data_IF_881379930106
#
_entry.id   IF_881379930106
#
_cell.length_a   1.000
_cell.length_b   1.000
_cell.length_c   1.000
_cell.angle_alpha   90.00
_cell.angle_beta   90.00
_cell.angle_gamma   90.00
#
_symmetry.space_group_name_H-M   'P 1'
#
loop_
_entity.id
_entity.type
_entity.pdbx_description
1 polymer ?
#
# COMPACT_ATOMS: atom_id res chain seq x y z
N UNK A 1 -2.40 12.28 -2.70
CA UNK A 1 -1.86 11.39 -3.72
C UNK A 1 -1.47 12.48 -4.56
N UNK A 2 -0.09 12.70 -4.28
CA UNK A 2 0.95 13.38 -5.63
C UNK A 2 1.68 12.70 -5.86
N UNK A 3 1.56 12.02 -7.65
CA UNK A 3 2.72 12.05 -8.08
C UNK A 3 2.99 13.34 -8.71
N UNK A 4 4.46 13.68 -7.37
CA UNK A 4 5.35 14.45 -7.61
C UNK A 4 6.25 13.73 -8.71
N UNK A 5 6.57 14.22 -10.25
CA UNK A 5 7.29 13.93 -10.92
C UNK A 5 8.75 13.88 -10.41
N UNK A 6 9.07 14.48 -9.80
CA UNK A 6 10.45 14.82 -8.91
C UNK A 6 10.49 13.68 -8.04
N UNK A 7 9.82 12.94 -7.84
CA UNK A 7 9.75 11.91 -6.81
C UNK A 7 9.43 10.38 -7.30
N UNK A 8 9.18 9.99 -8.68
CA UNK A 8 9.43 9.11 -9.43
C UNK A 8 10.97 9.04 -10.00
N UNK A 9 11.60 9.74 -10.15
CA UNK A 9 12.60 9.88 -10.45
C UNK A 9 14.03 9.29 -9.36
N UNK A 10 13.69 9.33 -8.18
CA UNK A 10 14.02 8.72 -7.06
C UNK A 10 14.38 7.38 -6.96
N UNK A 11 13.24 6.47 -7.43
CA UNK A 11 13.00 5.17 -7.62
C UNK A 11 14.28 4.46 -8.57
N UNK A 12 15.02 3.19 -8.21
CA UNK A 12 15.73 2.44 -8.88
C UNK A 12 14.52 2.16 -9.78
N UNK A 13 15.80 1.67 -11.09
CA UNK A 13 15.03 1.59 -12.65
C UNK A 13 14.38 0.08 -12.31
N UNK A 14 15.06 -1.38 -11.33
CA UNK A 14 14.62 -2.60 -11.27
C UNK A 14 13.18 -2.46 -11.20
N UNK A 15 12.99 -1.46 -9.66
CA UNK A 15 11.17 -1.82 -9.50
C UNK A 15 9.95 -1.62 -10.40
N UNK A 16 10.75 -0.68 -12.01
CA UNK A 16 9.68 -0.58 -12.32
C UNK A 16 9.35 -1.64 -13.61
N UNK A 17 10.51 -2.73 -13.63
CA UNK A 17 10.70 -3.23 -14.78
C UNK A 17 9.54 -4.93 -14.44
N UNK A 18 8.58 -5.22 -15.58
CA UNK A 18 7.84 -5.95 -14.93
C UNK A 18 8.21 -7.61 -16.17
N UNK A 19 7.29 -8.26 -15.76
CA UNK A 19 7.10 -9.41 -16.94
C UNK A 19 6.75 -9.17 -18.40
N UNK A 20 6.53 -7.80 -18.58
CA UNK A 20 5.45 -7.72 -19.94
C UNK A 20 6.25 -5.94 -20.13
N UNK A 21 6.51 -5.92 -20.97
CA UNK A 21 7.03 -4.47 -21.59
C UNK A 21 5.82 -3.75 -22.10
N UNK A 22 4.95 -4.41 -22.31
CA UNK A 22 3.59 -3.28 -22.32
C UNK A 22 2.92 -3.35 -21.43
N UNK A 23 3.57 -3.47 -20.13
CA UNK A 23 2.85 -2.85 -18.78
C UNK A 23 3.79 -2.52 -17.54
N UNK A 24 4.26 -1.64 -17.75
CA UNK A 24 5.24 -1.23 -16.78
C UNK A 24 4.90 -0.81 -15.85
N UNK A 25 5.35 -0.92 -14.80
CA UNK A 25 5.30 -0.97 -13.16
C UNK A 25 5.09 0.45 -12.86
N UNK A 26 4.05 1.33 -12.65
CA UNK A 26 4.19 2.95 -12.14
C UNK A 26 4.09 2.94 -10.85
N UNK A 27 4.65 3.65 -10.29
CA UNK A 27 4.41 4.04 -8.78
C UNK A 27 3.26 4.89 -8.26
N UNK A 28 2.57 5.20 -7.45
CA UNK A 28 1.83 6.28 -7.09
C UNK A 28 1.63 5.68 -5.25
N UNK A 29 1.79 6.82 -4.86
CA UNK A 29 2.31 6.95 -3.23
C UNK A 29 2.11 8.22 -2.30
N UNK A 30 2.12 7.95 -1.31
CA UNK A 30 1.69 8.83 -0.11
C UNK A 30 3.49 9.51 0.54
N UNK A 31 4.29 9.82 -0.97
CA UNK A 31 5.10 10.39 -0.89
C UNK A 31 5.64 11.48 0.39
N UNK A 32 4.35 12.60 0.31
CA UNK A 32 4.71 13.80 1.21
C UNK A 32 4.79 12.94 2.35
N UNK A 33 3.87 12.33 2.71
CA UNK A 33 3.46 11.20 3.91
C UNK A 33 5.03 10.90 4.75
N UNK A 34 5.14 9.87 3.72
CA UNK A 34 6.57 9.26 4.45
C UNK A 34 7.33 9.95 4.61
N UNK A 35 8.02 10.94 3.73
CA UNK A 35 9.37 11.55 4.12
C UNK A 35 9.20 12.59 4.77
N UNK A 36 7.87 12.69 5.35
CA UNK A 36 7.94 13.55 6.70
C UNK A 36 7.85 12.74 8.08
N UNK A 37 7.08 11.54 7.65
CA UNK A 37 7.70 10.66 8.92
C UNK A 37 8.91 10.25 9.03
N UNK A 38 9.95 9.96 7.66
CA UNK A 38 11.27 9.94 7.97
C UNK A 38 11.76 10.55 8.56
N UNK A 39 11.92 12.54 8.03
CA UNK A 39 12.63 13.34 8.23
C UNK A 39 11.93 13.47 9.92
N UNK A 40 10.87 12.74 10.25
CA UNK A 40 10.96 13.50 11.42
C UNK A 40 11.25 12.61 12.79
N UNK A 41 11.10 10.97 12.23
CA UNK A 41 11.91 10.06 12.97
C UNK A 41 13.54 10.25 13.31
N UNK A 42 13.66 10.73 12.14
CA UNK A 42 15.56 11.10 11.79
C UNK A 42 16.03 12.00 12.98
N UNK A 43 15.22 13.09 12.72
CA UNK A 43 15.07 14.59 14.16
C UNK A 43 15.01 13.92 15.80
N UNK A 44 14.17 13.37 15.83
CA UNK A 44 13.75 12.35 17.24
C UNK A 44 14.74 11.13 17.46
N UNK A 45 15.77 10.95 17.03
CA UNK A 45 16.57 9.97 17.40
C UNK A 45 17.82 10.69 16.89
N UNK A 46 17.96 12.26 16.96
CA UNK A 46 19.47 12.89 16.46
C UNK A 46 20.34 12.54 15.56
N UNK A 47 19.72 12.10 14.46
CA UNK A 47 20.30 11.56 13.25
C UNK A 47 19.84 11.97 11.73
N UNK A 48 20.43 11.67 10.65
CA UNK A 48 19.71 12.72 9.54
C UNK A 48 19.13 11.66 8.72
N UNK A 49 17.61 11.57 8.05
CA UNK A 49 17.28 10.49 7.01
C UNK A 49 18.25 10.43 5.91
N UNK A 50 18.89 10.57 5.39
CA UNK A 50 20.15 10.01 4.53
C UNK A 50 21.30 9.33 5.27
N UNK A 51 21.03 8.92 6.19
CA UNK A 51 21.91 7.88 7.09
C UNK A 51 21.18 6.55 7.48
N UNK A 52 19.92 6.35 7.11
CA UNK A 52 18.76 5.63 7.38
C UNK A 52 18.33 4.43 5.95
N UNK A 53 18.22 3.49 6.49
CA UNK A 53 17.13 2.24 5.91
C UNK A 53 16.23 2.19 6.56
N UNK A 54 15.10 2.58 5.99
CA UNK A 54 13.45 2.69 6.51
C UNK A 54 12.20 1.51 5.88
N UNK A 55 11.28 1.14 6.28
CA UNK A 55 10.53 0.22 5.64
C UNK A 55 9.58 1.17 6.19
N UNK A 56 8.53 2.23 5.45
CA UNK A 56 7.28 3.62 6.01
C UNK A 56 6.35 2.38 5.48
N UNK A 57 5.15 2.49 6.13
CA UNK A 57 3.41 1.72 5.92
C UNK A 57 2.82 3.18 5.89
N UNK A 58 2.19 3.67 5.03
CA UNK A 58 1.06 5.05 5.09
C UNK A 58 -0.06 3.74 4.98
N UNK A 59 -1.16 3.71 6.08
CA UNK A 59 -1.94 3.06 6.45
C UNK A 59 -3.62 3.77 6.57
N UNK A 60 -3.85 3.90 5.10
CA UNK A 60 -4.91 4.71 5.10
C UNK A 60 -6.26 4.32 4.26
N UNK A 61 -6.66 5.07 3.47
CA UNK A 61 -7.99 4.80 2.48
C UNK A 61 -7.09 4.08 1.19
N UNK A 62 -5.68 4.41 0.78
CA UNK A 62 -5.09 3.63 0.39
C UNK A 62 -4.11 3.67 1.60
N UNK A 63 -3.13 1.97 0.67
CA UNK A 63 -1.90 1.68 1.60
C UNK A 63 -0.56 1.94 0.70
N UNK A 64 0.00 2.52 1.08
CA UNK A 64 1.55 2.08 0.50
C UNK A 64 2.87 1.95 1.69
N UNK A 65 3.58 0.88 0.96
CA UNK A 65 4.65 0.43 1.87
C UNK A 65 5.49 0.26 1.10
N UNK A 66 6.59 1.54 1.33
CA UNK A 66 8.31 1.81 0.59
C UNK A 66 9.38 1.75 1.70
N UNK A 67 10.42 0.90 0.66
CA UNK A 67 11.81 0.99 1.33
C UNK A 67 12.34 2.43 0.82
N UNK A 68 13.18 2.82 1.98
CA UNK A 68 14.13 4.09 1.82
C UNK A 68 15.29 3.88 2.62
N UNK A 69 16.09 4.06 1.09
CA UNK A 69 17.53 3.60 1.72
C UNK A 69 17.85 4.47 1.07
N UNK A 70 19.13 5.80 2.50
CA UNK A 70 19.82 6.67 2.23
C UNK A 70 19.18 8.04 1.87
N UNK A 71 17.78 8.39 2.52
CA UNK A 71 16.83 9.68 2.26
C UNK A 71 15.90 9.62 1.05
N UNK A 72 15.88 8.88 0.34
CA UNK A 72 15.03 8.69 -0.65
C UNK A 72 14.45 7.00 -1.21
N UNK A 73 12.77 7.26 -1.55
CA UNK A 73 12.25 6.10 -1.39
C UNK A 73 13.11 5.13 -2.93
N UNK A 74 13.16 3.57 -2.42
CA UNK A 74 14.16 2.84 -3.58
C UNK A 74 13.16 1.95 -4.34
N UNK A 75 11.85 1.60 -3.39
CA UNK A 75 10.75 1.24 -4.08
C UNK A 75 9.72 1.27 -3.26
N UNK A 76 8.45 1.08 -3.99
CA UNK A 76 6.90 1.31 -3.06
C UNK A 76 5.89 1.15 -4.13
N UNK A 77 5.07 0.18 -3.57
CA UNK A 77 3.85 -0.36 -4.38
C UNK A 77 3.31 1.45 -5.02
N UNK A 78 2.17 0.55 -6.29
CA UNK A 78 1.28 1.90 -6.52
C UNK A 78 -0.14 1.46 -5.41
N UNK A 79 -0.20 2.35 -4.60
CA UNK A 79 -1.37 2.41 -3.60
C UNK A 79 -2.67 3.03 -4.58
N UNK A 80 -2.91 2.92 -5.67
CA UNK A 80 -4.17 3.57 -6.25
C UNK A 80 -4.95 2.16 -7.47
N UNK A 81 -3.65 1.73 -8.05
CA UNK A 81 -4.27 1.47 -9.27
C UNK A 81 -3.24 -0.57 -8.99
N UNK A 82 -4.21 -1.03 -8.29
CA UNK A 82 -4.34 -2.73 -8.07
C UNK A 82 -2.56 -3.24 -7.88
N UNK A 83 -1.65 -2.56 -7.08
CA UNK A 83 -0.49 -3.07 -6.16
C UNK A 83 -0.89 -3.05 -4.64
N UNK A 84 0.05 -3.97 -3.78
CA UNK A 84 0.45 -4.15 -2.58
C UNK A 84 -0.87 -4.87 -1.95
N UNK A 85 -0.86 -4.30 -0.86
CA UNK A 85 -2.42 -5.07 0.11
C UNK A 85 -3.71 -4.20 -0.44
N UNK A 86 -4.66 -4.84 -0.15
CA UNK A 86 -5.63 -4.52 -0.44
C UNK A 86 -5.99 -3.21 0.81
N UNK A 87 -6.95 -2.14 0.82
CA UNK A 87 -6.75 -1.39 1.75
C UNK A 87 -8.19 -0.89 1.97
N UNK A 88 -9.04 0.11 3.01
CA UNK A 88 -10.36 0.38 2.72
C UNK A 88 -11.05 0.28 1.56
N UNK A 89 -10.34 0.74 0.27
CA UNK A 89 -11.14 1.07 -0.53
C UNK A 89 -10.59 1.11 -1.67
N UNK A 90 -9.43 0.10 -1.46
CA UNK A 90 -9.05 0.09 -2.75
C UNK A 90 -8.48 -2.20 -2.53
N UNK A 91 -8.76 -2.37 -4.51
CA UNK A 91 -8.40 -3.84 -4.10
C UNK A 91 -6.98 -4.70 -3.76
N UNK A 92 -6.29 -3.73 -4.36
CA UNK A 92 -4.76 -4.23 -3.42
C UNK A 92 -4.25 -4.99 -4.92
N UNK A 93 -3.21 -6.01 -5.37
CA UNK A 93 -2.65 -6.95 -6.30
C UNK A 93 -4.29 -7.74 -6.39
N UNK A 94 -4.50 -8.11 -7.57
CA UNK A 94 -5.70 -8.83 -7.98
C UNK A 94 -4.71 -10.16 -9.19
N UNK A 95 -5.59 -10.94 -9.18
CA UNK A 95 -4.85 -12.09 -9.97
C UNK A 95 -5.19 -11.65 -11.39
N UNK A 96 -4.49 -11.62 -12.21
CA UNK A 96 -4.45 -11.18 -13.82
C UNK A 96 -5.13 -12.07 -14.48
N UNK A 97 -5.33 -13.19 -14.56
CA UNK A 97 -6.04 -14.29 -15.49
C UNK A 97 -7.80 -13.85 -14.84
N UNK A 98 -8.20 -13.99 -13.70
CA UNK A 98 -9.39 -14.10 -13.23
C UNK A 98 -9.96 -12.19 -13.50
N UNK A 99 -9.09 -11.43 -13.27
CA UNK A 99 -9.08 -9.76 -13.77
C UNK A 99 -9.04 -9.94 -15.29
N UNK A 100 -8.79 -10.44 -16.19
CA UNK A 100 -8.79 -10.46 -17.49
C UNK A 100 -10.55 -11.03 -18.22
N UNK A 101 -10.19 -12.18 -17.17
CA UNK A 101 -11.87 -12.56 -17.54
C UNK A 101 -13.48 -11.91 -17.55
N UNK A 102 -12.98 -11.32 -15.82
CA UNK A 102 -14.05 -10.28 -15.78
C UNK A 102 -14.35 -9.68 -17.22
N UNK A 103 -12.77 -8.69 -17.17
CA UNK A 103 -13.52 -7.33 -18.55
C UNK A 103 -13.64 -7.72 -19.77
N UNK A 104 -13.58 -9.19 -20.20
CA UNK A 104 -14.29 -9.48 -21.22
C UNK A 104 -15.19 -10.42 -21.04
N UNK A 105 -16.10 -10.58 -19.73
CA UNK A 105 -17.29 -11.09 -19.29
C UNK A 105 -18.64 -10.37 -20.13
N UNK A 106 -18.73 -9.20 -20.18
CA UNK A 106 -19.64 -8.13 -21.03
C UNK A 106 -20.53 -7.99 -19.71
N UNK A 107 -20.16 -8.26 -18.38
CA UNK A 107 -20.83 -8.35 -16.96
C UNK A 107 -20.97 -6.29 -16.48
N UNK A 108 -19.88 -5.66 -16.96
CA UNK A 108 -19.09 -4.67 -16.59
C UNK A 108 -18.37 -3.77 -17.39
N UNK A 109 -18.90 -2.46 -17.57
CA UNK A 109 -17.92 -1.34 -18.34
C UNK A 109 -16.92 -1.26 -17.71
N UNK A 110 -15.84 -0.51 -18.61
CA UNK A 110 -14.29 -0.40 -18.21
C UNK A 110 -14.53 0.51 -16.59
N UNK A 111 -15.28 1.94 -16.65
CA UNK A 111 -15.32 2.32 -15.61
C UNK A 111 -16.13 1.81 -14.14
N UNK A 112 -17.18 1.09 -14.18
CA UNK A 112 -17.39 0.24 -13.38
C UNK A 112 -16.34 -0.80 -12.99
N UNK A 113 -15.43 -1.44 -13.37
CA UNK A 113 -14.41 -2.47 -13.01
C UNK A 113 -13.42 -1.37 -12.91
N UNK A 114 -13.65 -0.19 -13.05
CA UNK A 114 -12.15 0.60 -12.39
C UNK A 114 -12.54 1.45 -10.83
N UNK A 115 -13.86 1.56 -10.71
CA UNK A 115 -14.53 1.86 -9.99
C UNK A 115 -14.42 0.58 -8.28
N UNK A 116 -14.52 -0.88 -9.17
CA UNK A 116 -14.03 -2.04 -7.96
C UNK A 116 -13.15 -2.20 -7.77
N UNK A 117 -11.93 -1.35 -8.25
CA UNK A 117 -10.18 -1.62 -7.93
C UNK A 117 -9.95 -0.14 -6.87
N UNK A 118 -10.66 0.52 -6.93
CA UNK A 118 -10.45 1.44 -6.45
C UNK A 118 -11.99 2.87 -6.20
N UNK A 119 -12.06 2.67 -5.28
CA UNK A 119 -12.91 3.40 -4.30
C UNK A 119 -14.49 2.45 -4.02
N UNK A 120 -14.49 1.42 -4.61
CA UNK A 120 -15.70 0.73 -4.57
C UNK A 120 -14.98 -0.94 -3.79
N UNK A 121 -13.78 -1.10 -3.66
CA UNK A 121 -12.73 -2.32 -2.99
C UNK A 121 -12.66 -2.56 -1.74
N UNK A 122 -11.97 -3.44 -1.71
CA UNK A 122 -10.79 -3.28 -0.22
C UNK A 122 -12.17 -3.85 0.92
N UNK A 123 -12.02 -3.33 1.94
CA UNK A 123 -13.07 -3.19 3.28
C UNK A 123 -14.49 -3.16 3.22
N UNK A 124 -14.69 -1.99 1.86
CA UNK A 124 -15.92 -1.37 1.60
C UNK A 124 -16.46 -2.67 0.91
N UNK A 125 -15.95 -3.28 0.20
CA UNK A 125 -16.25 -4.19 -1.30
C UNK A 125 -16.84 -5.74 -0.19
N UNK A 126 -16.08 -5.78 0.78
CA UNK A 126 -16.12 -6.56 1.81
C UNK A 126 -17.17 -6.34 3.11
N UNK A 127 -17.40 -6.07 3.43
CA UNK A 127 -17.79 -5.19 4.72
C UNK A 127 -18.90 -3.98 4.60
N UNK A 128 -18.73 -3.35 4.02
CA UNK A 128 -19.83 -2.10 3.58
C UNK A 128 -19.04 -1.02 4.37
N UNK A 129 -17.72 -1.03 5.12
CA UNK A 129 -17.60 0.33 5.37
C UNK A 129 -16.16 0.36 5.63
N UNK A 130 -15.39 1.44 5.87
CA UNK A 130 -14.02 1.70 5.60
C UNK A 130 -13.74 1.93 7.15
N UNK A 131 -14.63 1.94 8.69
CA UNK A 131 -14.60 2.47 9.70
C UNK A 131 -13.92 1.32 10.39
N UNK A 132 -12.58 1.40 10.74
CA UNK A 132 -11.63 0.61 11.80
C UNK A 132 -12.72 0.65 12.96
N UNK A 133 -13.18 1.44 13.61
CA UNK A 133 -12.76 1.27 15.19
C UNK A 133 -14.33 0.68 15.35
N UNK A 134 -15.29 0.74 14.12
CA UNK A 134 -16.85 -0.01 13.73
C UNK A 134 -16.57 -1.40 14.00
N UNK A 135 -15.36 -1.74 12.90
CA UNK A 135 -14.99 -3.45 12.33
C UNK A 135 -14.53 -4.24 13.45
N UNK A 136 -13.46 -3.45 13.97
CA UNK A 136 -13.15 -3.86 15.47
C UNK A 136 -14.39 -4.20 16.73
N UNK A 137 -15.35 -2.80 16.87
CA UNK A 137 -16.39 -3.20 18.02
C UNK A 137 -17.22 -4.21 17.14
N UNK A 138 -17.09 -4.36 16.38
CA UNK A 138 -18.30 -5.86 15.50
C UNK A 138 -17.16 -7.27 15.90
N UNK A 139 -16.20 -6.97 15.72
CA UNK A 139 -15.58 -8.18 15.94
C UNK A 139 -15.58 -8.73 17.50
N UNK A 140 -15.13 -8.00 18.21
CA UNK A 140 -15.52 -7.96 19.80
C UNK A 140 -16.59 -8.75 20.25
N UNK A 141 -17.93 -8.28 19.24
CA UNK A 141 -19.46 -9.10 19.02
C UNK A 141 -19.16 -10.56 18.29
N UNK A 142 -18.18 -11.06 17.83
CA UNK A 142 -18.46 -12.18 17.15
C UNK A 142 -18.09 -12.01 16.18
N UNK A 143 -18.67 -10.63 15.29
CA UNK A 143 -18.32 -11.16 13.56
C UNK A 143 -17.12 -11.74 13.04
N UNK A 144 -17.03 -12.92 12.67
CA UNK A 144 -16.07 -13.60 12.47
C UNK A 144 -15.74 -13.35 10.90
N UNK A 145 -17.39 -12.58 10.14
CA UNK A 145 -16.34 -12.62 8.68
C UNK A 145 -15.39 -10.67 8.89
N UNK A 146 -16.03 -10.26 9.81
CA UNK A 146 -14.96 -8.82 9.80
C UNK A 146 -13.73 -8.83 10.33
N UNK A 147 -13.81 -10.50 10.80
CA UNK A 147 -12.23 -10.54 11.70
C UNK A 147 -11.48 -11.39 10.19
N UNK A 148 -11.94 -12.23 9.94
CA UNK A 148 -11.53 -12.58 8.47
C UNK A 148 -10.95 -11.83 7.98
N UNK A 149 -11.86 -10.86 7.19
CA UNK A 149 -11.11 -9.86 6.06
C UNK A 149 -10.56 -8.43 6.41
N UNK A 150 -10.62 -7.98 8.11
CA UNK A 150 -9.36 -7.49 8.53
C UNK A 150 -8.23 -7.89 8.91
N UNK A 151 -7.74 -9.26 9.10
CA UNK A 151 -6.83 -9.76 9.35
C UNK A 151 -6.05 -10.31 7.92
N UNK A 152 -7.06 -10.50 7.38
CA UNK A 152 -6.47 -10.93 5.20
C UNK A 152 -6.04 -9.21 5.15
N UNK A 153 -6.69 -8.15 5.38
CA UNK A 153 -5.79 -6.85 4.60
C UNK A 153 -4.46 -6.79 6.28
N UNK A 154 -4.65 -6.92 7.50
CA UNK A 154 -2.88 -6.62 8.46
C UNK A 154 -2.39 -8.51 7.80
N UNK A 155 -2.92 -9.28 7.31
CA UNK A 155 -1.51 -9.77 6.60
C UNK A 155 -0.99 -9.51 5.67
N UNK A 156 -1.61 -9.09 4.56
CA UNK A 156 -1.29 -8.31 3.26
C UNK A 156 0.21 -7.39 3.64
N UNK A 157 -0.21 -6.48 4.34
CA UNK A 157 0.53 -5.45 4.85
C UNK A 157 1.93 -6.14 5.46
N UNK A 158 1.35 -7.45 6.43
CA UNK A 158 2.89 -7.82 7.09
C UNK A 158 3.92 -8.18 5.81
N UNK A 159 3.36 -9.08 4.87
CA UNK A 159 3.71 -9.48 3.59
C UNK A 159 4.63 -8.33 2.49
N UNK A 160 3.98 -7.01 2.94
CA UNK A 160 4.19 -6.10 2.00
C UNK A 160 5.58 -5.67 2.83
N UNK A 161 5.47 -5.62 4.07
CA UNK A 161 6.25 -5.15 4.69
C UNK A 161 8.19 -5.97 4.84
N UNK A 162 7.36 -7.22 4.64
CA UNK A 162 8.61 -8.20 4.53
C UNK A 162 8.97 -8.13 3.33
N UNK A 163 8.70 -7.92 2.59
CA UNK A 163 8.98 -7.60 0.73
C UNK A 163 10.07 -6.36 0.70
N UNK A 164 9.53 -5.30 1.55
CA UNK A 164 9.91 -4.15 1.21
C UNK A 164 11.45 -4.15 2.04
N UNK A 165 11.40 -5.16 3.25
CA UNK A 165 12.69 -5.51 4.19
C UNK A 165 13.75 -6.19 2.96
N UNK A 166 13.51 -6.74 2.10
CA UNK A 166 14.11 -7.73 1.32
C UNK A 166 15.40 -6.67 0.67
N UNK A 167 14.38 -5.87 -0.24
CA UNK A 167 14.62 -4.65 -0.80
C UNK A 167 15.78 -4.33 -0.53
N UNK A 168 16.07 -3.82 0.96
CA UNK A 168 17.13 -3.47 1.91
C UNK A 168 18.27 -4.46 2.55
N UNK A 169 17.90 -5.86 1.73
CA UNK A 169 18.98 -6.63 2.10
C UNK A 169 18.75 -6.75 4.04
N UNK A 170 17.49 -6.65 4.34
CA UNK A 170 17.20 -6.93 6.16
C UNK A 170 17.67 -6.28 6.88
N UNK A 171 18.69 -5.37 6.16
CA UNK A 171 19.47 -3.84 7.02
C UNK A 171 18.32 -2.64 7.38
N UNK A 172 17.54 -3.02 8.12
CA UNK A 172 16.07 -2.01 8.81
C UNK A 172 16.75 -1.20 9.60
N UNK A 173 16.81 0.16 10.11
CA UNK A 173 16.92 0.60 11.19
C UNK A 173 15.67 0.91 11.80
N UNK A 174 14.35 0.98 11.10
CA UNK A 174 13.44 1.46 11.81
C UNK A 174 12.12 0.54 10.54
N UNK A 175 10.90 0.16 10.64
CA UNK A 175 9.73 0.61 10.20
C UNK A 175 8.50 1.42 11.14
N UNK A 176 8.10 2.50 9.67
CA UNK A 176 7.08 3.68 10.57
C UNK A 176 6.25 3.17 9.72
N UNK A 177 5.02 2.96 10.99
CA UNK A 177 3.69 3.28 10.83
C UNK A 177 2.79 4.64 10.73
N UNK A 178 2.40 4.83 9.87
CA UNK A 178 1.56 6.28 9.53
C UNK A 178 0.27 6.31 9.10
N UNK A 179 -0.74 7.23 8.82
CA UNK A 179 -2.14 7.25 8.63
C UNK A 179 -2.73 7.18 9.70
N UNK A 180 -4.05 7.08 9.17
CA UNK A 180 -5.65 7.29 10.21
C UNK A 180 -5.25 5.78 10.74
N UNK A 181 -5.38 4.61 9.77
CA UNK A 181 -5.56 3.30 10.67
C UNK A 181 -4.27 3.02 11.67
N UNK A 182 -2.91 3.33 11.37
CA UNK A 182 -1.96 3.26 12.18
C UNK A 182 -2.42 4.29 13.91
N UNK A 183 -3.31 4.16 14.11
CA UNK A 183 -3.80 5.49 15.14
C UNK A 183 -5.00 4.59 15.95
N UNK A 184 -5.72 4.07 15.32
CA UNK A 184 -7.05 3.59 15.58
C UNK A 184 -6.97 2.07 16.27
#
# INVERSE_FOLDING_TARGET
FIADPGVVDEMDEIPHITGSPLMPRITIWHALNQRAIARRYAREHHTRYEDLNLVICHLGGGISIGAHEHGRAIDVNNALDGEGPFSPERAGTLPAGPLIDLCYSGRFTKDELKKRISGRAGLTAHLGTTDIPAIVASIEKGDQKAELILNAMIYQVAKGIGAAAVTLYGKIDAILLTGGIAHS
#
